data_IF_362384672318
#
_entry.id   IF_362384672318
#
_cell.length_a   1.000
_cell.length_b   1.000
_cell.length_c   1.000
_cell.angle_alpha   90.00
_cell.angle_beta   90.00
_cell.angle_gamma   90.00
#
_symmetry.space_group_name_H-M   'P 1'
#
loop_
_entity.id
_entity.type
_entity.pdbx_description
1 polymer ?
#
# COMPACT_ATOMS: atom_id res chain seq x y z
N UNK A 1 64.35 5.49 67.59
CA UNK A 1 65.82 5.35 68.16
C UNK A 1 65.46 7.22 68.14
N UNK A 2 64.87 8.14 68.44
CA UNK A 2 64.33 9.55 68.82
C UNK A 2 64.23 9.45 70.18
N UNK A 3 64.06 8.68 70.84
CA UNK A 3 64.15 9.07 72.27
C UNK A 3 65.33 8.94 73.68
N UNK A 4 66.16 8.68 72.97
CA UNK A 4 67.15 8.98 73.55
C UNK A 4 68.22 10.45 73.67
N UNK A 5 67.64 11.63 73.01
CA UNK A 5 67.81 12.71 72.23
C UNK A 5 67.10 14.02 73.41
N UNK A 6 65.77 13.22 74.15
CA UNK A 6 64.71 14.49 74.65
C UNK A 6 65.67 14.97 76.31
N UNK A 7 66.49 14.32 76.91
CA UNK A 7 66.92 14.36 78.55
C UNK A 7 68.36 15.67 77.88
N UNK A 8 67.22 16.85 78.66
CA UNK A 8 68.18 18.08 78.84
C UNK A 8 69.65 18.25 79.42
N UNK A 9 69.84 16.79 80.30
CA UNK A 9 71.31 16.88 80.84
C UNK A 9 72.18 16.34 80.46
N UNK A 10 72.33 15.96 79.23
CA UNK A 10 73.27 14.68 78.46
C UNK A 10 73.99 15.46 77.33
N UNK A 11 75.31 15.55 77.74
CA UNK A 11 76.36 16.51 76.73
C UNK A 11 76.11 15.81 75.33
N UNK A 12 75.78 14.91 75.11
CA UNK A 12 75.74 13.96 73.59
C UNK A 12 74.60 14.36 72.55
N UNK A 13 73.95 15.42 73.01
CA UNK A 13 72.57 16.21 72.42
C UNK A 13 72.40 16.72 70.94
N UNK A 14 73.86 16.88 70.64
CA UNK A 14 74.19 16.98 69.13
C UNK A 14 74.72 15.89 68.21
N UNK A 15 73.83 16.10 67.35
CA UNK A 15 73.99 14.72 65.93
C UNK A 15 74.58 15.74 65.26
N UNK A 16 76.15 15.91 64.69
CA UNK A 16 77.33 16.42 63.78
C UNK A 16 76.53 16.38 62.73
N UNK A 17 75.53 17.08 61.93
CA UNK A 17 75.07 17.20 60.56
C UNK A 17 75.84 17.66 59.69
N UNK A 18 77.61 16.44 59.57
CA UNK A 18 78.48 17.19 58.72
C UNK A 18 78.45 17.80 58.00
N UNK A 19 79.49 19.59 57.52
CA UNK A 19 79.13 19.86 56.35
C UNK A 19 79.94 21.06 56.62
N UNK A 20 80.87 21.63 55.69
CA UNK A 20 81.15 23.48 56.05
C UNK A 20 79.93 23.74 55.55
N UNK A 21 80.31 25.22 56.75
CA UNK A 21 79.51 26.43 56.12
C UNK A 21 80.55 27.28 55.47
N UNK A 22 79.71 27.33 53.92
CA UNK A 22 80.21 27.97 53.08
C UNK A 22 80.76 28.92 53.68
N UNK A 23 81.81 29.47 52.83
CA UNK A 23 82.79 30.85 53.75
C UNK A 23 82.16 32.06 52.21
N UNK A 24 81.48 33.36 53.38
CA UNK A 24 80.89 34.39 52.35
C UNK A 24 82.04 34.35 51.16
N UNK A 25 82.95 34.78 50.96
CA UNK A 25 83.06 34.48 48.80
C UNK A 25 82.89 33.28 48.37
N UNK A 26 83.02 32.18 48.94
CA UNK A 26 82.35 30.91 48.37
C UNK A 26 80.98 30.94 48.00
N UNK A 27 79.70 31.48 49.13
CA UNK A 27 78.22 32.16 48.57
C UNK A 27 78.64 32.76 47.75
N UNK A 28 78.91 33.84 47.06
CA UNK A 28 79.16 34.84 46.36
C UNK A 28 79.57 34.10 44.81
N UNK A 29 80.64 33.43 44.99
CA UNK A 29 80.61 32.89 43.87
C UNK A 29 79.32 32.06 43.10
N UNK A 30 78.53 30.84 44.51
CA UNK A 30 77.62 30.16 44.26
C UNK A 30 76.65 31.54 43.70
N UNK A 31 76.36 32.39 44.15
CA UNK A 31 75.19 32.82 43.41
C UNK A 31 75.35 34.07 42.18
N UNK A 32 76.74 34.28 42.25
CA UNK A 32 76.95 34.75 40.45
C UNK A 32 76.79 33.10 39.73
N UNK A 33 77.38 31.78 39.97
CA UNK A 33 77.28 30.87 38.74
C UNK A 33 75.31 31.12 38.40
N UNK A 34 74.67 30.80 40.06
CA UNK A 34 73.17 31.05 39.58
C UNK A 34 72.46 31.82 39.00
N UNK A 35 73.33 33.02 38.96
CA UNK A 35 72.53 34.04 38.14
C UNK A 35 72.54 34.07 36.58
N UNK A 36 74.45 33.36 36.32
CA UNK A 36 74.03 33.16 35.02
C UNK A 36 73.18 32.12 34.43
N UNK A 37 72.93 31.26 35.25
CA UNK A 37 71.82 29.87 34.79
C UNK A 37 70.68 30.44 35.00
N UNK A 38 70.12 31.12 35.55
CA UNK A 38 69.15 31.28 35.51
C UNK A 38 68.72 32.71 34.80
N UNK A 39 69.56 33.37 34.08
CA UNK A 39 69.41 34.25 32.88
C UNK A 39 69.55 33.04 31.53
N UNK A 40 70.60 32.08 31.40
CA UNK A 40 69.95 31.19 30.24
C UNK A 40 68.95 30.56 30.69
N UNK A 41 68.26 30.33 31.35
CA UNK A 41 67.00 29.78 31.18
C UNK A 41 65.90 30.29 31.14
N UNK A 42 65.76 31.90 31.43
CA UNK A 42 64.93 32.90 30.99
C UNK A 42 64.95 33.21 29.41
N UNK A 43 66.34 33.20 28.53
CA UNK A 43 66.24 32.92 27.16
C UNK A 43 66.20 32.10 26.73
N UNK A 44 66.36 30.66 27.24
CA UNK A 44 65.54 29.68 26.63
C UNK A 44 63.65 29.61 27.06
N UNK A 45 62.97 30.27 27.95
CA UNK A 45 61.75 30.04 28.43
C UNK A 45 61.16 30.77 26.96
N UNK A 46 61.74 32.35 26.90
CA UNK A 46 61.43 33.32 25.92
C UNK A 46 61.21 32.52 24.37
N UNK A 47 62.58 31.89 24.34
CA UNK A 47 62.39 31.46 22.89
C UNK A 47 61.11 30.08 22.67
N UNK A 48 61.00 29.32 23.65
CA UNK A 48 59.89 28.47 23.71
C UNK A 48 58.75 28.80 23.98
N UNK A 49 58.21 29.82 24.76
CA UNK A 49 56.99 30.75 24.65
C UNK A 49 56.98 30.92 23.10
N UNK A 50 58.05 31.98 22.02
CA UNK A 50 57.61 32.17 20.81
C UNK A 50 57.08 31.13 19.76
N UNK A 51 57.80 29.57 20.50
CA UNK A 51 57.34 28.66 19.29
C UNK A 51 56.10 28.27 19.55
N UNK A 52 55.92 27.72 21.08
CA UNK A 52 54.62 27.62 21.96
C UNK A 52 53.57 28.73 20.76
N UNK A 53 53.26 29.89 20.82
CA UNK A 53 52.57 30.75 20.27
C UNK A 53 52.65 30.87 18.37
N UNK A 54 54.00 30.18 17.96
CA UNK A 54 54.14 29.70 16.47
C UNK A 54 53.68 28.64 15.88
N UNK A 55 53.69 27.63 16.72
CA UNK A 55 53.02 25.99 17.02
C UNK A 55 51.22 26.18 17.17
N UNK A 56 51.09 27.27 18.44
CA UNK A 56 49.48 27.09 18.60
C UNK A 56 48.91 27.63 17.65
N UNK A 57 49.47 29.16 16.95
CA UNK A 57 48.81 29.94 15.50
C UNK A 57 48.88 28.91 14.20
N UNK A 58 49.75 28.16 14.01
CA UNK A 58 49.70 27.18 13.08
C UNK A 58 48.63 25.81 13.55
N UNK A 59 48.48 25.44 14.70
CA UNK A 59 47.29 24.23 15.08
C UNK A 59 46.36 24.79 15.04
N UNK A 60 45.87 26.36 14.99
CA UNK A 60 44.15 26.95 15.32
C UNK A 60 43.45 26.89 13.62
N UNK A 61 45.18 27.34 12.83
CA UNK A 61 44.96 27.83 11.38
C UNK A 61 44.50 26.14 10.92
N UNK A 62 45.08 25.02 11.05
CA UNK A 62 45.05 23.75 10.48
C UNK A 62 43.67 23.35 10.82
N UNK A 63 43.37 23.32 12.45
CA UNK A 63 41.88 23.29 12.82
C UNK A 63 40.66 23.62 11.66
N UNK A 64 40.83 24.86 11.64
CA UNK A 64 40.47 26.03 11.00
C UNK A 64 39.60 25.34 9.30
N UNK A 65 40.67 25.02 8.71
CA UNK A 65 40.97 24.88 7.49
C UNK A 65 40.05 23.33 7.70
N UNK A 66 40.50 22.05 8.41
CA UNK A 66 39.90 21.02 8.76
C UNK A 66 38.35 21.32 8.99
N UNK A 67 38.03 22.08 9.70
CA UNK A 67 36.31 21.99 9.56
C UNK A 67 35.53 22.79 8.35
N UNK A 68 36.22 24.01 8.10
CA UNK A 68 36.07 23.78 6.84
C UNK A 68 35.63 22.98 5.37
N UNK A 69 36.95 21.98 5.58
CA UNK A 69 36.77 21.17 4.37
C UNK A 69 36.21 19.87 4.98
N UNK A 70 35.60 19.44 6.21
CA UNK A 70 34.49 18.79 6.31
C UNK A 70 32.92 19.62 6.22
N UNK A 71 32.66 21.01 6.43
CA UNK A 71 31.64 20.98 6.34
C UNK A 71 31.53 21.16 4.79
N UNK A 72 32.03 21.78 3.62
CA UNK A 72 32.54 21.79 2.27
C UNK A 72 32.26 19.96 1.79
N UNK A 73 32.50 19.25 2.29
CA UNK A 73 32.56 17.70 1.70
C UNK A 73 31.04 16.91 2.51
N UNK A 74 30.41 18.04 3.25
CA UNK A 74 29.10 17.50 3.83
C UNK A 74 28.19 17.80 3.41
N UNK A 75 28.42 19.06 2.60
CA UNK A 75 27.54 19.67 1.48
C UNK A 75 27.62 19.09 0.51
N UNK A 76 28.58 18.84 -0.45
CA UNK A 76 28.84 18.40 -1.66
C UNK A 76 28.54 16.69 -1.63
N UNK A 77 28.06 16.05 0.00
CA UNK A 77 27.85 14.47 0.04
C UNK A 77 26.40 14.97 -0.34
N UNK A 78 25.68 15.67 0.72
CA UNK A 78 24.14 15.68 0.58
C UNK A 78 23.40 16.30 -1.23
N UNK A 79 23.94 17.22 -1.35
CA UNK A 79 24.23 17.41 -3.34
C UNK A 79 23.82 16.25 -3.73
N UNK A 80 24.89 15.50 -3.42
CA UNK A 80 25.54 14.22 -4.26
C UNK A 80 23.83 13.37 -4.07
N UNK A 81 23.53 13.11 -2.77
CA UNK A 81 22.53 12.26 -2.29
C UNK A 81 21.33 12.75 -3.00
N UNK A 82 20.85 13.93 -3.03
CA UNK A 82 19.79 14.37 -4.04
C UNK A 82 19.32 14.18 -5.40
N UNK A 83 21.06 14.63 -5.86
CA UNK A 83 21.28 14.25 -6.89
C UNK A 83 20.66 12.73 -7.29
N UNK A 84 21.25 11.72 -6.62
CA UNK A 84 21.14 10.58 -6.91
C UNK A 84 19.45 10.25 -6.39
N UNK A 85 18.78 10.40 -5.52
CA UNK A 85 17.76 10.19 -5.36
C UNK A 85 16.88 11.15 -6.47
N UNK A 86 16.88 12.14 -7.18
CA UNK A 86 16.32 12.31 -8.39
C UNK A 86 16.62 11.88 -9.09
N UNK A 87 17.18 10.98 -9.29
CA UNK A 87 17.79 10.26 -11.03
C UNK A 87 16.83 8.92 -10.51
N UNK A 88 17.23 7.88 -9.61
CA UNK A 88 16.25 7.00 -9.35
C UNK A 88 14.73 7.04 -9.51
N UNK A 89 14.17 8.56 -8.55
CA UNK A 89 12.42 9.22 -9.40
C UNK A 89 12.29 9.21 -10.88
N UNK A 90 13.28 9.77 -11.12
CA UNK A 90 13.56 10.24 -13.03
C UNK A 90 13.48 8.47 -13.89
N UNK A 91 14.48 7.38 -13.10
CA UNK A 91 14.36 6.24 -14.30
C UNK A 91 13.19 5.32 -13.36
N UNK A 92 12.73 5.64 -12.05
CA UNK A 92 11.49 5.11 -12.41
C UNK A 92 9.96 5.41 -12.71
N UNK A 93 9.99 6.86 -13.24
CA UNK A 93 9.12 7.31 -13.78
C UNK A 93 9.47 6.91 -15.30
N UNK A 94 10.48 6.70 -15.94
CA UNK A 94 11.06 6.04 -17.03
C UNK A 94 10.34 4.40 -17.57
N UNK A 95 11.03 4.14 -16.53
CA UNK A 95 10.29 2.32 -16.58
C UNK A 95 8.85 1.93 -16.67
N UNK A 96 7.67 3.28 -15.91
CA UNK A 96 6.53 3.04 -15.98
C UNK A 96 6.02 3.57 -17.26
N UNK A 97 6.82 4.62 -18.00
CA UNK A 97 6.15 4.92 -19.04
C UNK A 97 6.76 4.03 -20.29
N UNK A 98 7.78 3.63 -20.41
CA UNK A 98 7.90 2.00 -21.15
C UNK A 98 7.38 0.91 -21.00
N UNK A 99 6.90 0.74 -19.25
CA UNK A 99 5.75 -0.28 -19.30
C UNK A 99 4.49 0.05 -20.14
N UNK A 100 4.29 1.26 -19.97
CA UNK A 100 2.76 1.96 -20.83
C UNK A 100 2.70 1.71 -22.19
N UNK A 101 4.27 2.16 -22.64
CA UNK A 101 3.99 2.36 -24.22
C UNK A 101 4.18 0.60 -24.39
N UNK A 102 5.07 -0.19 -24.06
CA UNK A 102 4.50 -1.79 -24.22
C UNK A 102 4.02 -2.11 -24.25
N UNK A 103 2.73 -1.91 -23.14
CA UNK A 103 1.35 -2.35 -23.30
C UNK A 103 0.50 -1.81 -24.58
N UNK A 104 0.79 -0.72 -24.61
CA UNK A 104 0.18 0.48 -25.93
C UNK A 104 0.69 -0.94 -27.44
N UNK A 105 1.69 -1.12 -27.01
CA UNK A 105 2.36 -1.48 -28.54
C UNK A 105 1.69 -3.23 -29.10
N UNK A 106 1.46 -3.80 -27.56
CA UNK A 106 0.79 -4.91 -27.67
C UNK A 106 -0.60 -4.71 -28.40
N UNK A 107 -1.25 -4.15 -27.64
CA UNK A 107 -2.42 -3.72 -28.03
C UNK A 107 -2.58 -3.28 -29.28
N UNK A 108 -1.95 -2.50 -30.11
CA UNK A 108 -1.83 -1.99 -31.43
C UNK A 108 -1.36 -3.68 -32.52
N UNK A 109 -0.53 -4.50 -32.02
CA UNK A 109 -0.35 -5.24 -32.32
C UNK A 109 -1.61 -6.24 -32.60
N UNK A 110 -2.61 -6.37 -31.43
CA UNK A 110 -3.49 -7.13 -31.29
C UNK A 110 -4.87 -6.51 -32.40
N UNK A 111 -4.66 -5.17 -32.50
CA UNK A 111 -5.51 -5.04 -33.13
C UNK A 111 -5.73 -4.93 -35.11
N UNK A 112 -4.24 -4.38 -34.75
CA UNK A 112 -3.69 -5.01 -36.61
C UNK A 112 -3.72 -6.75 -37.09
N UNK A 113 -3.85 -7.32 -35.78
CA UNK A 113 -4.32 -8.66 -36.22
C UNK A 113 -5.60 -9.21 -36.52
N UNK A 114 -6.02 -8.28 -35.40
CA UNK A 114 -7.78 -8.74 -35.75
C UNK A 114 -8.31 -7.79 -36.97
N UNK A 115 -7.67 -6.65 -37.45
CA UNK A 115 -7.84 -6.27 -38.81
C UNK A 115 -7.56 -7.20 -39.79
N UNK A 116 -6.54 -7.83 -40.07
CA UNK A 116 -6.06 -8.71 -41.11
C UNK A 116 -6.87 -9.57 -41.36
N UNK A 117 -7.79 -10.30 -39.82
CA UNK A 117 -8.00 -11.61 -39.65
C UNK A 117 -9.41 -11.28 -40.38
N UNK A 118 -10.06 -10.08 -39.91
CA UNK A 118 -11.74 -9.58 -40.24
C UNK A 118 -11.64 -9.59 -41.34
N UNK A 119 -10.18 -8.98 -42.44
CA UNK A 119 -10.29 -8.72 -43.67
C UNK A 119 -10.03 -9.69 -44.58
N UNK A 120 -9.36 -11.03 -43.88
CA UNK A 120 -9.24 -12.17 -44.63
C UNK A 120 -10.62 -12.63 -44.22
N UNK A 121 -11.62 -12.20 -43.59
CA UNK A 121 -12.79 -13.15 -43.16
C UNK A 121 -13.40 -12.53 -44.62
N UNK A 122 -13.52 -11.05 -44.49
CA UNK A 122 -14.56 -10.29 -45.54
C UNK A 122 -14.05 -10.76 -46.87
N UNK A 123 -13.00 -11.03 -47.50
CA UNK A 123 -12.36 -11.16 -49.17
C UNK A 123 -13.09 -12.67 -49.05
N UNK A 124 -12.92 -13.68 -48.19
CA UNK A 124 -13.59 -15.19 -48.13
C UNK A 124 -15.18 -15.07 -48.41
N UNK A 125 -16.07 -14.67 -47.61
CA UNK A 125 -16.98 -14.36 -48.01
C UNK A 125 -17.28 -13.27 -48.97
N UNK A 126 -17.33 -12.36 -49.47
CA UNK A 126 -17.37 -11.78 -51.06
C UNK A 126 -16.82 -12.76 -52.50
N UNK A 127 -15.64 -13.47 -52.05
CA UNK A 127 -15.55 -14.42 -52.92
C UNK A 127 -16.56 -15.35 -53.09
N UNK A 128 -16.67 -16.13 -51.92
CA UNK A 128 -18.26 -16.78 -52.52
C UNK A 128 -19.55 -16.40 -52.79
N UNK A 129 -19.46 -15.47 -52.11
CA UNK A 129 -21.04 -14.57 -52.63
C UNK A 129 -21.16 -14.47 -54.27
N UNK A 130 -19.45 -13.84 -54.22
CA UNK A 130 -19.43 -13.80 -55.91
C UNK A 130 -19.64 -14.76 -56.87
N UNK A 131 -19.22 -16.06 -56.09
CA UNK A 131 -19.24 -17.61 -56.82
C UNK A 131 -21.04 -18.23 -56.59
N UNK A 132 -21.63 -16.77 -55.92
CA UNK A 132 -23.21 -17.77 -55.61
C UNK A 132 -23.05 -18.74 -54.65
N UNK A 133 -21.99 -19.16 -53.25
CA UNK A 133 -22.11 -19.60 -52.55
C UNK A 133 -22.17 -19.45 -51.65
N UNK A 134 -22.87 -20.19 -50.57
CA UNK A 134 -23.74 -19.92 -49.13
C UNK A 134 -22.66 -19.31 -48.27
N UNK A 135 -22.15 -17.96 -47.65
CA UNK A 135 -21.39 -17.71 -46.31
C UNK A 135 -20.97 -19.22 -45.43
N UNK A 136 -20.19 -18.64 -44.83
CA UNK A 136 -19.69 -20.22 -43.78
C UNK A 136 -20.80 -20.24 -42.46
N UNK A 137 -20.26 -21.31 -42.12
CA UNK A 137 -21.58 -21.96 -41.80
C UNK A 137 -21.38 -21.30 -39.65
N UNK A 138 -20.19 -20.47 -39.54
CA UNK A 138 -19.84 -20.00 -38.48
C UNK A 138 -20.67 -18.50 -38.38
N UNK A 139 -20.83 -18.03 -39.65
CA UNK A 139 -21.43 -17.13 -39.69
C UNK A 139 -23.30 -17.19 -39.49
N UNK A 140 -23.21 -17.97 -40.47
CA UNK A 140 -24.94 -18.29 -40.32
C UNK A 140 -25.56 -18.72 -38.86
N UNK A 141 -24.43 -19.63 -38.32
CA UNK A 141 -24.96 -19.89 -36.69
C UNK A 141 -24.52 -18.53 -36.12
N UNK A 142 -24.12 -17.60 -35.69
CA UNK A 142 -23.74 -16.08 -35.06
C UNK A 142 -25.23 -15.38 -35.53
N UNK A 143 -26.17 -15.18 -36.83
CA UNK A 143 -26.82 -14.79 -37.46
C UNK A 143 -28.08 -15.54 -36.82
N UNK A 144 -28.35 -16.30 -36.01
CA UNK A 144 -29.17 -17.50 -35.76
C UNK A 144 -29.09 -16.93 -34.37
N UNK A 145 -28.04 -16.81 -33.81
CA UNK A 145 -27.81 -16.10 -32.30
C UNK A 145 -28.04 -14.45 -32.59
N UNK A 146 -28.31 -13.65 -32.64
CA UNK A 146 -28.72 -12.51 -33.26
C UNK A 146 -30.03 -12.14 -33.19
N UNK A 147 -31.01 -13.32 -34.24
CA UNK A 147 -31.84 -13.22 -34.62
C UNK A 147 -33.00 -13.68 -32.97
N UNK A 148 -32.53 -14.68 -32.47
CA UNK A 148 -32.63 -15.49 -31.02
C UNK A 148 -32.55 -14.10 -30.21
N UNK A 149 -31.57 -13.90 -29.99
CA UNK A 149 -31.20 -12.21 -29.07
C UNK A 149 -32.39 -11.39 -29.06
N UNK A 150 -32.51 -11.14 -30.28
CA UNK A 150 -33.45 -9.66 -30.63
C UNK A 150 -35.18 -10.63 -30.18
N UNK A 151 -35.59 -11.47 -30.45
CA UNK A 151 -36.72 -11.83 -30.37
C UNK A 151 -36.89 -11.94 -28.70
N UNK A 152 -35.75 -12.59 -28.09
CA UNK A 152 -35.67 -12.30 -26.63
C UNK A 152 -35.68 -10.66 -26.00
N UNK A 153 -35.02 -10.18 -26.67
CA UNK A 153 -34.91 -9.01 -26.24
C UNK A 153 -36.62 -8.08 -26.28
N UNK A 154 -37.19 -8.47 -27.45
CA UNK A 154 -38.75 -7.96 -27.54
C UNK A 154 -39.54 -8.45 -26.79
N UNK A 155 -39.29 -10.30 -25.80
CA UNK A 155 -40.30 -10.51 -25.48
C UNK A 155 -40.37 -10.11 -24.22
N UNK A 156 -38.82 -9.58 -23.91
CA UNK A 156 -38.67 -9.26 -22.00
C UNK A 156 -39.28 -7.43 -22.36
N UNK A 157 -39.31 -6.64 -23.25
CA UNK A 157 -39.70 -5.57 -23.32
C UNK A 157 -40.80 -5.44 -23.21
N UNK A 158 -41.48 -6.58 -23.96
CA UNK A 158 -42.96 -6.37 -24.04
C UNK A 158 -43.90 -6.82 -22.72
N UNK A 159 -43.22 -8.13 -21.71
CA UNK A 159 -43.33 -8.78 -20.31
C UNK A 159 -43.03 -7.39 -19.95
N UNK A 160 -42.08 -6.29 -19.90
CA UNK A 160 -42.28 -5.35 -19.11
C UNK A 160 -42.97 -4.24 -19.09
N UNK A 161 -43.43 -3.94 -20.21
CA UNK A 161 -44.43 -2.82 -20.69
C UNK A 161 -45.99 -3.25 -20.04
N UNK A 162 -46.52 -4.47 -20.24
CA UNK A 162 -47.62 -5.24 -19.76
C UNK A 162 -47.45 -4.80 -18.47
N UNK A 163 -46.43 -5.27 -17.57
CA UNK A 163 -45.89 -5.20 -15.86
C UNK A 163 -46.19 -3.86 -16.02
N UNK A 164 -45.69 -3.08 -16.68
CA UNK A 164 -46.35 -1.42 -16.45
C UNK A 164 -47.16 -1.00 -16.22
N UNK A 165 -48.11 -1.28 -17.21
CA UNK A 165 -49.47 -1.12 -18.03
C UNK A 165 -50.30 -2.23 -16.47
N UNK A 166 -50.21 -2.97 -16.05
CA UNK A 166 -50.80 -3.82 -14.84
C UNK A 166 -50.54 -2.69 -13.86
N UNK A 167 -49.13 -2.57 -13.50
CA UNK A 167 -49.49 -1.48 -12.04
C UNK A 167 -49.90 -0.34 -12.22
N UNK A 168 -49.32 0.10 -13.67
CA UNK A 168 -50.93 1.48 -13.43
C UNK A 168 -52.24 1.71 -13.62
N UNK A 169 -52.75 0.47 -14.17
CA UNK A 169 -54.16 0.03 -13.43
C UNK A 169 -54.34 -0.20 -12.13
N UNK A 170 -52.96 -0.70 -11.65
CA UNK A 170 -53.85 -1.12 -10.36
C UNK A 170 -54.02 0.15 -9.79
N UNK A 171 -52.92 1.37 -10.27
CA UNK A 171 -52.80 2.53 -9.48
C UNK A 171 -53.54 3.58 -9.55
N UNK A 172 -54.59 2.93 -10.36
CA UNK A 172 -56.26 3.40 -10.02
C UNK A 172 -57.17 4.35 -8.72
N UNK A 173 -57.44 5.23 -8.37
CA UNK A 173 -58.00 4.93 -7.04
C UNK A 173 -59.06 4.46 -6.97
N UNK A 174 -59.85 3.67 -5.95
CA UNK A 174 -60.58 2.66 -5.77
C UNK A 174 -60.41 1.32 -5.88
N UNK A 175 -58.79 0.95 -6.60
CA UNK A 175 -58.74 -0.27 -6.61
C UNK A 175 -57.92 -0.92 -5.20
N UNK A 176 -58.35 -1.98 -4.42
CA UNK A 176 -57.80 -2.48 -3.35
C UNK A 176 -56.36 -3.47 -3.84
N UNK A 177 -55.22 -2.97 -3.48
CA UNK A 177 -53.74 -3.58 -4.10
C UNK A 177 -53.64 -4.86 -3.21
N UNK A 178 -54.08 -5.60 -3.76
CA UNK A 178 -53.75 -7.06 -2.48
C UNK A 178 -52.91 -8.17 -4.31
N UNK A 179 -51.73 -8.49 -2.91
CA UNK A 179 -50.64 -9.52 -4.32
C UNK A 179 -51.28 -10.97 -3.62
N UNK A 180 -51.93 -10.97 -2.54
CA UNK A 180 -52.45 -12.56 -1.29
C UNK A 180 -53.30 -12.57 -2.60
N UNK A 181 -53.54 -14.32 -3.10
CA UNK A 181 -55.02 -15.21 -3.41
C UNK A 181 -56.14 -15.46 -2.58
N UNK A 182 -57.09 -14.92 -3.16
CA UNK A 182 -58.02 -14.70 -1.95
C UNK A 182 -58.37 -16.18 -2.03
N UNK A 183 -58.54 -16.30 -0.54
CA UNK A 183 -58.46 -17.45 0.57
C UNK A 183 -59.72 -18.58 -0.45
N UNK A 184 -59.80 -19.51 -0.75
CA UNK A 184 -60.65 -20.35 -1.47
C UNK A 184 -61.91 -20.76 -0.31
N UNK A 185 -61.66 -20.39 0.61
CA UNK A 185 -62.66 -21.29 1.51
C UNK A 185 -63.85 -19.60 2.23
N UNK A 186 -63.07 -17.98 1.56
CA UNK A 186 -64.21 -17.33 1.90
C UNK A 186 -64.37 -16.38 0.67
N UNK A 187 -65.88 -16.53 0.10
CA UNK A 187 -65.77 -15.55 -0.87
C UNK A 187 -66.86 -14.08 -0.35
N UNK A 188 -66.43 -13.14 -1.27
CA UNK A 188 -66.79 -11.65 -1.12
C UNK A 188 -68.09 -11.49 -1.89
N UNK A 189 -69.23 -11.68 -1.56
CA UNK A 189 -70.22 -11.43 -3.03
C UNK A 189 -70.48 -9.81 -2.89
N UNK A 190 -70.26 -9.46 -4.90
CA UNK A 190 -70.04 -8.42 -5.28
C UNK A 190 -71.61 -7.72 -5.17
N UNK A 191 -72.40 -7.71 -4.46
CA UNK A 191 -73.70 -7.60 -4.41
C UNK A 191 -73.63 -5.74 -3.77
N UNK A 192 -74.56 -5.02 -4.00
CA UNK A 192 -74.22 -3.66 -3.76
C UNK A 192 -74.80 -3.50 -2.59
N UNK A 193 -75.66 -4.30 -1.99
CA UNK A 193 -76.08 -3.98 -0.75
C UNK A 193 -75.76 -4.83 0.54
N UNK A 194 -75.03 -5.67 0.46
CA UNK A 194 -73.97 -6.18 1.79
C UNK A 194 -72.55 -6.03 1.59
N UNK A 195 -72.21 -5.79 3.02
CA UNK A 195 -70.79 -5.48 3.55
C UNK A 195 -69.85 -6.63 2.93
N UNK A 196 -69.15 -5.93 2.53
CA UNK A 196 -67.74 -6.76 1.89
C UNK A 196 -66.62 -7.03 2.83
N UNK A 197 -67.97 -8.31 3.62
CA UNK A 197 -67.14 -8.74 4.77
C UNK A 197 -66.87 -10.54 4.23
N UNK A 198 -66.09 -11.08 4.62
CA UNK A 198 -66.02 -12.62 3.82
C UNK A 198 -66.78 -13.98 4.53
N UNK A 199 -67.49 -14.32 3.40
CA UNK A 199 -68.83 -14.90 4.21
C UNK A 199 -68.24 -16.36 3.69
N UNK A 200 -68.34 -17.40 5.16
CA UNK A 200 -68.12 -19.05 4.79
C UNK A 200 -68.87 -19.67 4.08
N UNK A 201 -68.54 -20.50 2.90
CA UNK A 201 -69.48 -21.24 2.47
C UNK A 201 -70.59 -22.49 3.02
N UNK A 202 -70.40 -22.29 4.24
CA UNK A 202 -70.58 -23.52 5.18
C UNK A 202 -70.50 -24.93 5.34
N UNK A 203 -71.05 -25.84 5.09
CA UNK A 203 -70.83 -27.25 5.47
C UNK A 203 -69.94 -28.25 3.82
N UNK A 204 -70.10 -27.11 2.95
CA UNK A 204 -69.70 -27.72 1.85
C UNK A 204 -68.94 -26.50 1.22
N UNK A 205 -67.72 -26.30 2.07
CA UNK A 205 -66.51 -25.71 1.62
C UNK A 205 -65.87 -25.85 0.27
N UNK A 206 -65.56 -25.12 -0.88
CA UNK A 206 -64.59 -25.19 -1.66
C UNK A 206 -63.12 -25.34 -1.17
N UNK A 207 -62.53 -26.99 -1.24
CA UNK A 207 -61.20 -26.62 -1.03
C UNK A 207 -60.05 -26.72 -2.13
N UNK A 208 -59.04 -25.95 -1.87
CA UNK A 208 -58.33 -25.71 -2.85
C UNK A 208 -57.09 -27.28 -2.97
N UNK A 209 -56.73 -27.69 -3.67
CA UNK A 209 -55.78 -28.76 -3.31
C UNK A 209 -54.47 -28.51 -2.90
N UNK A 210 -53.67 -28.79 -2.37
CA UNK A 210 -52.14 -28.65 -1.69
C UNK A 210 -51.43 -28.62 -3.12
N UNK A 211 -50.67 -27.95 -3.43
CA UNK A 211 -49.82 -28.09 -4.20
C UNK A 211 -48.91 -28.98 -4.65
N UNK A 212 -48.67 -29.94 -5.43
CA UNK A 212 -47.86 -31.44 -4.84
C UNK A 212 -46.80 -30.32 -4.62
N UNK A 213 -46.21 -31.70 -3.33
CA UNK A 213 -44.72 -30.85 -2.93
C UNK A 213 -43.57 -31.42 -3.93
N UNK A 214 -42.09 -30.31 -4.14
CA UNK A 214 -41.06 -31.14 -4.52
C UNK A 214 -40.88 -32.77 -4.67
N UNK A 215 -41.38 -33.31 -3.35
CA UNK A 215 -40.80 -34.59 -3.15
C UNK A 215 -41.93 -35.60 -3.88
N UNK A 216 -42.98 -35.61 -4.31
CA UNK A 216 -44.11 -36.34 -5.17
C UNK A 216 -42.96 -36.73 -6.40
N UNK A 217 -41.98 -36.19 -6.66
CA UNK A 217 -41.13 -37.10 -7.95
C UNK A 217 -40.63 -37.95 -7.45
N UNK A 218 -40.25 -38.76 -6.40
CA UNK A 218 -39.75 -39.68 -5.83
C UNK A 218 -40.81 -41.17 -5.50
N UNK A 219 -41.98 -40.61 -5.35
CA UNK A 219 -43.12 -41.35 -5.32
C UNK A 219 -43.30 -42.66 -6.34
N UNK A 220 -43.18 -43.49 -6.25
CA UNK A 220 -43.75 -44.85 -7.44
C UNK A 220 -44.78 -45.43 -6.63
N UNK A 221 -45.92 -44.98 -7.64
CA UNK A 221 -46.64 -46.02 -7.43
C UNK A 221 -46.72 -47.38 -7.31
N UNK A 222 -46.82 -48.48 -6.32
CA UNK A 222 -46.71 -49.61 -6.13
C UNK A 222 -47.60 -50.43 -7.58
N UNK A 223 -46.74 -51.66 -8.22
CA UNK A 223 -47.14 -52.44 -9.26
C UNK A 223 -47.99 -53.18 -8.72
N UNK A 224 -49.16 -53.21 -8.64
CA UNK A 224 -50.28 -54.15 -8.33
C UNK A 224 -49.75 -55.57 -9.52
N UNK A 225 -49.74 -56.50 -8.74
CA UNK A 225 -49.93 -57.83 -9.27
C UNK A 225 -51.05 -58.16 -9.67
N UNK A 226 -50.86 -59.03 -10.80
CA UNK A 226 -52.12 -59.42 -11.27
C UNK A 226 -52.06 -60.85 -10.33
N UNK A 227 -53.57 -61.25 -10.66
CA UNK A 227 -54.33 -62.01 -9.45
C UNK A 227 -54.59 -62.90 -10.77
N UNK A 228 -53.98 -64.34 -10.57
CA UNK A 228 -54.70 -65.70 -10.77
C UNK A 228 -56.02 -65.90 -10.90
N UNK A 229 -56.60 -66.04 -11.38
CA UNK A 229 -57.99 -66.88 -11.52
C UNK A 229 -57.77 -67.79 -12.72
#
# INVERSE_FOLDING_TARGET
MEEIFADPAKENRMRDLGGKDPSPPELLKKIEQLEVELVQKEEKLLEMDLLYEHVSRLTDRIRAMAENTKQDTLLLAKRTIELQNMIKDRTQKMMALVAELSMKQALVIKLQQEMRDKEQFLMTVSTRIDQGLPPPKETENEWLKVLRNETMRKEAAEARAKRAAEEEQAAVPGCVHTTAEQRPTAYIPDDEHSLPLPRPYGALAPFKPSEPGSNIRHFRKPIVKPIEI
#
